data_IF_059346743731
#
_entry.id   IF_059346743731
#
_cell.length_a   1.000
_cell.length_b   1.000
_cell.length_c   1.000
_cell.angle_alpha   90.00
_cell.angle_beta   90.00
_cell.angle_gamma   90.00
#
_symmetry.space_group_name_H-M   'P 1'
#
loop_
_entity.id
_entity.type
_entity.pdbx_description
1 polymer ?
#
# COMPACT_ATOMS: atom_id res chain seq x y z
N UNK A 1 -0.31 0.32 25.42
CA UNK A 1 -1.32 1.25 24.33
C UNK A 1 -0.63 -0.12 23.47
N UNK A 2 -1.22 -1.16 22.63
CA UNK A 2 -1.26 -1.69 21.36
C UNK A 2 -1.02 -1.28 20.36
N UNK A 3 0.38 -1.54 19.80
CA UNK A 3 0.88 -1.38 18.59
C UNK A 3 0.01 -1.75 17.71
N UNK A 4 -0.64 -0.71 16.81
CA UNK A 4 -1.90 -1.24 15.58
C UNK A 4 -1.20 -2.28 14.73
N UNK A 5 0.57 -2.07 14.41
CA UNK A 5 0.99 -3.19 13.68
C UNK A 5 0.85 -4.50 13.89
N UNK A 6 1.42 -4.38 15.63
CA UNK A 6 0.64 -6.05 16.02
C UNK A 6 -0.56 -6.72 16.15
N UNK A 7 -1.49 -5.69 16.18
CA UNK A 7 -2.77 -5.70 16.07
C UNK A 7 -3.43 -6.75 14.80
N UNK A 8 -2.76 -6.05 13.83
CA UNK A 8 -3.23 -6.30 11.88
C UNK A 8 -2.19 -7.14 11.27
N UNK A 9 -1.02 -8.06 12.49
CA UNK A 9 -0.65 -9.21 12.42
C UNK A 9 -1.08 -10.27 12.75
N UNK A 10 -1.89 -10.08 14.15
CA UNK A 10 -2.87 -10.87 14.66
C UNK A 10 -4.16 -11.38 13.64
N UNK A 11 -4.60 -10.63 13.13
CA UNK A 11 -5.74 -10.20 12.65
C UNK A 11 -5.53 -10.94 10.94
N UNK A 12 -4.26 -10.81 10.51
CA UNK A 12 -4.05 -11.49 9.25
C UNK A 12 -3.84 -12.79 9.22
N UNK A 13 -2.97 -13.27 10.48
CA UNK A 13 -2.47 -14.79 10.81
C UNK A 13 -3.70 -15.80 11.22
N UNK A 14 -5.00 -15.34 11.57
CA UNK A 14 -6.44 -15.61 11.46
C UNK A 14 -7.31 -16.05 10.64
N UNK A 15 -6.85 -14.87 9.38
CA UNK A 15 -7.87 -14.82 8.29
C UNK A 15 -7.36 -15.38 6.97
N UNK A 16 -6.30 -15.42 6.74
CA UNK A 16 -5.36 -16.26 5.90
C UNK A 16 -4.93 -15.39 4.58
N UNK A 17 -5.67 -14.07 4.29
CA UNK A 17 -5.48 -13.07 3.07
C UNK A 17 -4.58 -13.43 2.37
N UNK A 18 -4.52 -13.21 1.17
CA UNK A 18 -3.48 -13.27 0.04
C UNK A 18 -3.00 -11.66 -0.02
N UNK A 19 -3.87 -10.55 -0.06
CA UNK A 19 -4.03 -9.36 -0.52
C UNK A 19 -3.79 -8.68 0.82
N UNK A 20 -3.09 -7.41 1.54
CA UNK A 20 -3.82 -6.37 2.63
C UNK A 20 -3.54 -4.80 2.29
N UNK A 21 -4.14 -4.23 1.36
CA UNK A 21 -4.33 -2.87 1.65
C UNK A 21 -4.17 -2.27 3.00
N UNK A 22 -3.70 -1.51 3.32
CA UNK A 22 -3.33 -0.34 4.67
C UNK A 22 -3.01 1.05 3.47
N UNK A 23 -4.01 2.18 4.01
CA UNK A 23 -3.82 3.31 3.94
C UNK A 23 -3.99 4.40 4.95
N UNK A 24 -2.86 5.45 5.07
CA UNK A 24 -2.65 6.20 6.21
C UNK A 24 -1.70 5.60 7.22
N UNK A 25 -0.91 4.63 6.73
CA UNK A 25 0.09 4.24 7.56
C UNK A 25 0.86 4.97 8.63
N UNK A 26 1.38 6.32 7.93
CA UNK A 26 1.77 7.46 8.83
C UNK A 26 3.75 6.49 9.63
N UNK A 27 4.07 6.21 8.29
CA UNK A 27 5.32 5.24 8.34
C UNK A 27 6.20 6.71 8.29
N UNK A 28 8.11 6.41 8.44
CA UNK A 28 8.71 7.80 8.25
C UNK A 28 9.80 6.48 7.80
N UNK A 29 10.79 6.92 6.68
CA UNK A 29 12.20 5.86 6.28
C UNK A 29 12.53 5.87 7.94
N UNK A 30 12.47 6.08 9.18
CA UNK A 30 13.30 5.70 9.62
C UNK A 30 12.96 5.12 11.00
N UNK A 31 11.53 4.34 10.25
CA UNK A 31 11.13 3.33 11.47
C UNK A 31 10.48 1.57 11.01
N UNK A 32 11.36 1.72 9.96
CA UNK A 32 10.96 0.40 9.07
C UNK A 32 11.14 -1.39 9.66
N UNK A 33 11.54 -1.16 11.07
CA UNK A 33 11.77 -2.24 11.45
C UNK A 33 10.55 -3.51 11.94
N UNK A 34 9.16 -2.62 12.11
CA UNK A 34 7.70 -3.23 12.49
C UNK A 34 7.02 -3.30 11.04
N UNK A 35 7.06 -2.90 9.90
CA UNK A 35 6.56 -2.91 8.74
C UNK A 35 6.61 -4.32 8.07
N UNK A 36 7.43 -5.30 8.32
CA UNK A 36 7.32 -6.24 7.58
C UNK A 36 6.81 -7.67 8.57
N UNK A 37 5.90 -8.31 7.42
CA UNK A 37 4.72 -9.10 8.02
C UNK A 37 5.65 -10.47 7.43
N UNK A 38 5.86 -11.28 8.54
CA UNK A 38 6.35 -12.82 7.85
C UNK A 38 5.06 -13.37 6.45
N UNK A 39 5.63 -14.09 5.49
CA UNK A 39 5.04 -14.38 4.45
C UNK A 39 4.26 -13.46 3.56
N UNK A 40 4.94 -12.36 4.00
CA UNK A 40 3.92 -11.24 2.73
C UNK A 40 5.29 -10.23 2.33
N UNK A 41 5.48 -10.19 0.78
CA UNK A 41 6.16 -8.80 0.26
C UNK A 41 5.51 -7.62 0.68
N UNK A 42 6.14 -6.41 0.93
CA UNK A 42 5.72 -5.84 1.49
C UNK A 42 6.43 -4.37 0.16
N UNK A 43 5.09 -3.89 -0.49
CA UNK A 43 4.89 -2.73 -1.04
C UNK A 43 4.43 -1.30 -0.11
N UNK A 44 5.26 -0.42 -0.38
CA UNK A 44 4.73 0.34 0.42
C UNK A 44 5.04 2.16 -0.47
N UNK A 45 4.48 3.18 0.10
CA UNK A 45 4.77 4.52 -0.80
C UNK A 45 4.89 5.36 0.71
N UNK A 46 5.74 5.34 1.00
CA UNK A 46 5.56 6.87 2.80
C UNK A 46 5.45 8.25 2.11
N UNK A 47 4.80 9.01 2.73
CA UNK A 47 4.53 10.25 2.79
C UNK A 47 6.16 11.76 3.31
N UNK A 48 6.99 11.78 2.47
CA UNK A 48 8.30 12.40 3.33
C UNK A 48 8.35 13.50 4.03
N UNK A 49 7.10 14.46 3.59
CA UNK A 49 7.26 15.47 3.67
C UNK A 49 6.14 16.22 5.12
N UNK A 50 5.02 15.73 5.49
CA UNK A 50 4.02 15.72 6.07
C UNK A 50 3.61 14.63 7.12
N UNK A 51 3.41 14.77 8.40
CA UNK A 51 2.59 14.08 9.34
C UNK A 51 1.51 13.88 8.67
N UNK A 52 1.19 12.03 8.77
CA UNK A 52 0.25 11.47 8.21
C UNK A 52 0.03 11.22 6.87
N UNK A 53 -0.85 10.18 6.11
CA UNK A 53 -0.86 9.51 4.59
C UNK A 53 0.00 8.30 5.12
N UNK A 54 0.65 8.19 3.61
CA UNK A 54 1.46 6.31 3.16
C UNK A 54 0.27 6.08 3.10
N UNK A 55 0.45 4.65 2.15
CA UNK A 55 0.08 3.77 1.53
C UNK A 55 1.24 2.28 1.27
N UNK A 56 0.36 1.14 1.77
CA UNK A 56 1.16 0.04 1.76
C UNK A 56 0.06 -1.35 1.24
N UNK A 57 0.81 -1.71 0.41
CA UNK A 57 0.12 -3.24 -0.20
C UNK A 57 1.38 -4.54 0.47
N UNK A 58 0.43 -5.74 1.26
CA UNK A 58 1.19 -6.46 1.77
C UNK A 58 0.59 -7.61 0.52
N UNK A 59 1.34 -8.41 -0.39
CA UNK A 59 1.15 -9.35 -1.09
C UNK A 59 1.91 -10.37 -0.62
N UNK A 60 0.86 -11.87 -0.46
CA UNK A 60 1.39 -12.58 0.15
C UNK A 60 2.49 -13.66 -1.18
N UNK A 61 3.92 -14.00 -0.05
CA UNK A 61 4.58 -14.17 -0.87
C UNK A 61 4.71 -15.49 -2.22
N UNK A 62 3.57 -16.33 -1.89
CA UNK A 62 3.48 -17.30 -2.44
C UNK A 62 2.60 -16.79 -4.30
N UNK A 63 2.62 -15.44 -3.95
CA UNK A 63 1.99 -14.73 -5.12
C UNK A 63 3.34 -14.42 -5.96
N UNK A 64 3.35 -14.61 -7.27
CA UNK A 64 4.31 -14.08 -8.18
C UNK A 64 3.69 -13.08 -8.57
N UNK A 65 4.50 -11.00 -8.33
CA UNK A 65 4.13 -9.70 -8.03
C UNK A 65 5.03 -8.56 -8.46
N UNK A 66 4.77 -7.98 -9.37
CA UNK A 66 5.15 -7.00 -9.67
C UNK A 66 5.26 -5.44 -9.36
N UNK A 67 5.52 -4.64 -8.71
CA UNK A 67 5.41 -3.13 -8.61
C UNK A 67 5.12 -2.68 -9.87
N UNK A 68 4.02 -1.70 -10.21
CA UNK A 68 3.85 -0.92 -11.24
C UNK A 68 4.02 0.39 -10.87
N UNK A 69 5.55 1.07 -11.35
CA UNK A 69 5.92 2.58 -10.96
C UNK A 69 4.74 3.57 -12.31
N UNK A 70 4.28 4.29 -11.73
CA UNK A 70 3.30 4.68 -12.20
C UNK A 70 4.12 6.34 -12.45
N UNK A 71 4.69 7.23 -13.18
CA UNK A 71 5.61 8.11 -13.65
C UNK A 71 4.74 9.11 -12.91
N UNK A 72 2.99 9.12 -12.03
CA UNK A 72 2.01 10.02 -12.14
C UNK A 72 2.57 10.74 -10.68
N UNK A 73 2.51 12.31 -11.03
CA UNK A 73 2.84 13.31 -9.78
C UNK A 73 3.05 13.11 -7.78
N UNK A 74 3.82 12.31 -7.79
CA UNK A 74 3.44 11.59 -6.67
C UNK A 74 3.79 12.15 -5.15
N UNK A 75 3.87 13.52 -5.70
CA UNK A 75 3.25 14.47 -4.48
C UNK A 75 1.87 14.99 -4.41
N UNK A 76 0.89 14.80 -5.27
CA UNK A 76 -0.31 14.96 -5.30
C UNK A 76 -1.46 13.53 -4.66
N UNK A 77 -0.89 12.23 -5.49
CA UNK A 77 -1.19 11.39 -5.05
C UNK A 77 -0.60 10.21 -4.20
N UNK A 78 -1.15 9.66 -3.66
CA UNK A 78 -0.37 8.43 -2.85
C UNK A 78 -1.35 7.45 -2.82
N UNK A 79 -0.28 6.46 -4.67
CA UNK A 79 -0.95 5.65 -4.50
C UNK A 79 0.30 4.71 -4.91
N UNK A 80 -0.71 2.74 -4.90
CA UNK A 80 0.60 2.26 -4.99
C UNK A 80 -0.01 0.96 -5.84
N UNK A 81 0.65 0.43 -7.34
CA UNK A 81 0.29 -0.24 -7.95
C UNK A 81 0.74 -1.43 -7.82
N UNK A 82 0.21 -3.08 -8.09
CA UNK A 82 0.74 -4.04 -8.12
C UNK A 82 0.34 -5.21 -8.99
N UNK A 83 0.85 -5.55 -9.59
CA UNK A 83 0.65 -6.72 -10.97
C UNK A 83 1.10 -7.99 -10.22
N UNK A 84 -0.10 -8.30 -9.97
CA UNK A 84 0.32 -10.30 -9.84
C UNK A 84 -0.15 -10.94 -10.83
N UNK A 85 0.84 -12.07 -11.17
CA UNK A 85 0.54 -12.79 -12.33
C UNK A 85 -0.23 -14.10 -11.97
N UNK A 86 -1.06 -14.14 -13.19
CA UNK A 86 -2.43 -14.92 -13.02
C UNK A 86 -1.49 -16.68 -12.87
N UNK A 87 -1.75 -17.92 -12.60
CA UNK A 87 -1.43 -18.88 -12.85
C UNK A 87 -2.10 -19.53 -13.86
N UNK A 88 -1.06 -20.19 -14.92
CA UNK A 88 -1.22 -21.04 -15.81
C UNK A 88 -1.95 -20.17 -16.94
N UNK A 89 -2.71 -20.75 -17.73
CA UNK A 89 -4.23 -19.51 -18.53
C UNK A 89 -4.74 -18.49 -18.07
N UNK A 90 -4.85 -18.17 -16.54
CA UNK A 90 -5.40 -17.03 -16.16
C UNK A 90 -4.75 -16.14 -16.82
N UNK A 91 -5.42 -14.50 -16.37
CA UNK A 91 -5.04 -13.14 -16.72
C UNK A 91 -4.14 -13.11 -15.67
N UNK A 92 -3.27 -11.77 -15.62
CA UNK A 92 -2.54 -11.16 -14.79
C UNK A 92 -3.89 -10.39 -14.05
N UNK A 93 -3.65 -9.83 -12.90
CA UNK A 93 -4.31 -8.88 -11.74
C UNK A 93 -3.40 -8.04 -11.52
N UNK A 94 -4.25 -6.24 -11.82
CA UNK A 94 -3.54 -5.75 -11.14
C UNK A 94 -4.71 -4.79 -10.10
N UNK A 95 -3.95 -4.85 -8.61
CA UNK A 95 -4.26 -4.54 -7.66
C UNK A 95 -3.24 -2.30 -7.04
N UNK A 96 -4.97 -2.01 -7.10
CA UNK A 96 -4.36 -0.50 -6.80
C UNK A 96 -4.60 -0.10 -5.43
N UNK A 97 -3.67 0.35 -4.47
CA UNK A 97 -3.84 1.33 -3.46
C UNK A 97 -3.68 2.86 -3.36
N UNK A 98 -5.01 3.34 -3.68
CA UNK A 98 -5.24 4.63 -3.91
C UNK A 98 -5.50 5.70 -2.13
N UNK A 99 -5.39 6.80 -2.06
CA UNK A 99 -5.40 7.62 -0.72
C UNK A 99 -5.13 9.22 -1.37
N UNK A 100 -6.49 9.74 -0.85
CA UNK A 100 -5.89 10.89 -1.20
C UNK A 100 -6.31 11.67 0.12
N UNK A 101 -5.25 12.48 0.42
CA UNK A 101 -5.30 13.30 1.41
C UNK A 101 -6.17 14.60 1.53
N UNK A 102 -6.77 15.10 2.38
CA UNK A 102 -8.21 16.21 2.53
C UNK A 102 -7.48 17.36 2.07
N UNK A 103 -6.25 17.59 2.60
CA UNK A 103 -5.56 18.93 1.77
C UNK A 103 -5.45 19.06 0.12
N UNK A 104 -6.62 18.16 -0.69
CA UNK A 104 -6.45 18.55 -2.00
C UNK A 104 -7.41 19.45 -2.61
N UNK A 105 -8.62 19.94 -2.17
CA UNK A 105 -9.67 20.56 -2.21
C UNK A 105 -9.28 21.93 -2.81
N UNK A 106 -7.90 22.61 -2.81
CA UNK A 106 -7.44 23.46 -3.10
C UNK A 106 -6.94 24.43 -4.47
N UNK A 107 -7.29 23.51 -5.06
CA UNK A 107 -7.04 23.00 -6.73
C UNK A 107 -8.38 23.09 -7.54
N UNK A 108 -9.15 23.75 -8.18
CA UNK A 108 -10.45 23.65 -7.93
C UNK A 108 -10.94 22.45 -9.48
N UNK A 109 -11.98 22.03 -9.18
CA UNK A 109 -12.61 21.04 -10.22
C UNK A 109 -13.24 22.14 -11.72
N UNK A 110 -11.92 22.43 -12.45
CA UNK A 110 -11.58 22.70 -14.08
C UNK A 110 -10.69 22.13 -14.58
N UNK A 111 -11.38 21.06 -15.55
CA UNK A 111 -12.27 21.60 -16.30
C UNK A 111 -13.08 20.03 -17.12
N UNK A 112 -14.39 19.55 -17.59
CA UNK A 112 -14.31 18.67 -18.39
C UNK A 112 -13.73 18.75 -19.82
#
# INVERSE_FOLDING_TARGET
MGNRQEELEICVRSQGHDLIAVTETWWDSSHDWNAVMDGYVLFRKDRPARPGGGVALYVREQLECIELSLEADEERVESLWVRIKGQANMRDTVVGVYYRPPDQDGEAAETF
#
